data_IF_614950229045
#
_entry.id   IF_614950229045
#
_cell.length_a   1.000
_cell.length_b   1.000
_cell.length_c   1.000
_cell.angle_alpha   90.00
_cell.angle_beta   90.00
_cell.angle_gamma   90.00
#
_symmetry.space_group_name_H-M   'P 1'
#
loop_
_entity.id
_entity.type
_entity.pdbx_description
1 polymer ?
#
# COMPACT_ATOMS: atom_id res chain seq x y z
N UNK A 1 10.98 -23.14 1.02
CA UNK A 1 9.62 -23.07 1.92
C UNK A 1 8.40 -22.43 0.68
N UNK A 2 7.48 -23.40 0.63
CA UNK A 2 6.72 -22.55 -0.98
C UNK A 2 5.74 -21.23 -0.69
N UNK A 3 5.72 -20.66 0.22
CA UNK A 3 5.10 -20.13 0.37
C UNK A 3 5.07 -18.68 0.90
N UNK A 4 4.51 -17.24 0.76
CA UNK A 4 4.88 -16.41 1.64
C UNK A 4 3.08 -15.83 2.42
N UNK A 5 3.51 -15.24 2.89
CA UNK A 5 2.76 -14.88 4.25
C UNK A 5 2.31 -13.24 3.55
N UNK A 6 0.84 -12.84 3.12
CA UNK A 6 0.89 -11.48 2.61
C UNK A 6 -0.27 -10.54 3.71
N UNK A 7 -0.15 -9.51 3.90
CA UNK A 7 -1.47 -8.79 4.33
C UNK A 7 -2.14 -8.22 2.97
N UNK A 8 -3.60 -8.66 3.55
CA UNK A 8 -4.61 -8.42 2.15
C UNK A 8 -4.93 -7.19 2.64
N UNK A 9 -5.76 -6.49 2.18
CA UNK A 9 -6.57 -4.74 2.28
C UNK A 9 -7.10 -4.78 0.91
N UNK A 10 -8.23 -3.96 1.42
CA UNK A 10 -9.18 -3.36 0.28
C UNK A 10 -9.07 -2.07 0.01
N UNK A 11 -9.28 -2.10 -1.68
CA UNK A 11 -9.42 -0.34 -1.72
C UNK A 11 -10.66 -0.97 -3.01
N UNK A 12 -11.53 -0.25 -2.40
CA UNK A 12 -13.50 -0.25 -3.27
C UNK A 12 -13.59 -2.06 -3.17
N UNK A 13 -13.58 -2.52 -4.34
CA UNK A 13 -14.09 -4.03 -4.53
C UNK A 13 -12.75 -5.06 -4.71
N UNK A 14 -11.79 -4.22 -5.01
CA UNK A 14 -10.37 -5.26 -4.96
C UNK A 14 -9.67 -5.45 -3.52
N UNK A 15 -8.93 -6.56 -3.79
CA UNK A 15 -8.34 -7.16 -3.13
C UNK A 15 -6.86 -7.19 -3.17
N UNK A 16 -6.64 -6.32 -2.79
CA UNK A 16 -4.34 -6.32 -3.03
C UNK A 16 -3.61 -7.40 -1.23
N UNK A 17 -2.51 -7.46 -1.67
CA UNK A 17 -1.33 -8.29 -0.75
C UNK A 17 -0.30 -7.35 -1.11
N UNK A 18 0.17 -7.55 0.43
CA UNK A 18 1.60 -7.15 0.34
C UNK A 18 2.10 -7.98 1.16
N UNK A 19 3.89 -8.28 0.88
CA UNK A 19 4.56 -8.90 1.89
C UNK A 19 4.60 -8.75 3.15
N UNK A 20 3.89 -9.86 4.08
CA UNK A 20 4.03 -9.41 5.50
C UNK A 20 5.18 -8.52 6.29
N UNK A 21 6.41 -9.65 5.92
CA UNK A 21 7.57 -8.68 6.47
C UNK A 21 7.97 -7.36 6.15
N UNK A 22 7.26 -6.79 5.15
CA UNK A 22 7.23 -5.18 5.17
C UNK A 22 6.56 -4.41 5.81
N UNK A 23 4.94 -5.31 6.90
CA UNK A 23 4.35 -4.51 7.26
C UNK A 23 4.99 -3.81 8.95
N UNK A 24 5.27 -2.95 9.30
CA UNK A 24 5.69 -2.58 10.53
C UNK A 24 4.25 -2.77 11.44
N UNK A 25 3.16 -1.75 11.45
CA UNK A 25 2.20 -2.17 12.00
C UNK A 25 1.10 -1.41 11.49
N UNK A 26 -0.24 -1.58 11.91
CA UNK A 26 -1.72 -1.31 11.47
C UNK A 26 -2.08 -0.63 12.16
N UNK A 27 -2.26 0.82 11.81
CA UNK A 27 -3.09 2.04 12.44
C UNK A 27 -4.16 2.58 12.23
N UNK A 28 -5.23 2.56 12.44
CA UNK A 28 -6.57 3.39 12.15
C UNK A 28 -6.24 4.73 12.05
N UNK A 29 -7.08 5.48 11.13
CA UNK A 29 -6.66 6.36 10.89
C UNK A 29 -6.44 7.32 11.29
N UNK A 30 -5.43 8.46 11.56
CA UNK A 30 -5.50 9.50 12.75
C UNK A 30 -5.68 10.61 11.87
N UNK A 31 -4.93 11.91 12.32
CA UNK A 31 -5.18 13.33 11.64
C UNK A 31 -3.76 12.88 11.21
N UNK A 32 -3.52 13.84 9.99
CA UNK A 32 -1.94 14.02 8.54
C UNK A 32 -2.03 15.08 8.68
N UNK A 33 -0.59 15.39 9.19
CA UNK A 33 0.06 17.17 8.61
C UNK A 33 -0.34 17.20 7.36
N UNK A 34 -1.12 18.45 6.70
CA UNK A 34 -0.60 18.07 5.19
C UNK A 34 0.20 18.97 4.99
N UNK A 35 1.19 19.29 4.02
CA UNK A 35 2.43 19.55 3.76
C UNK A 35 2.19 20.65 2.20
N UNK A 36 1.98 21.89 1.91
CA UNK A 36 1.83 22.55 0.95
C UNK A 36 2.37 22.35 -0.05
N UNK A 37 1.67 22.24 -1.31
CA UNK A 37 2.52 21.51 -2.71
C UNK A 37 3.06 20.60 -2.85
N UNK A 38 2.49 19.59 -2.40
CA UNK A 38 3.10 18.07 -2.13
C UNK A 38 1.95 17.35 -3.49
N UNK A 39 2.62 16.33 -4.44
CA UNK A 39 1.52 15.51 -5.38
C UNK A 39 -0.08 15.15 -4.40
N UNK A 40 -0.91 14.87 -5.30
CA UNK A 40 -2.26 14.66 -4.44
C UNK A 40 -2.15 13.43 -3.50
N UNK A 41 -1.23 12.45 -4.55
CA UNK A 41 -1.01 11.40 -3.64
C UNK A 41 -0.21 11.06 -2.26
N UNK A 42 -0.21 12.29 -2.14
CA UNK A 42 0.67 12.75 -0.60
C UNK A 42 -0.14 13.21 0.16
N UNK A 43 -0.88 12.22 1.22
CA UNK A 43 -1.50 12.89 2.08
C UNK A 43 -1.22 13.82 3.21
N UNK A 44 0.41 13.80 3.33
CA UNK A 44 1.22 14.80 4.72
C UNK A 44 1.65 14.03 5.39
N UNK A 45 2.30 14.18 6.45
CA UNK A 45 3.44 13.27 7.20
C UNK A 45 2.45 12.90 8.68
N UNK A 46 2.67 12.45 9.20
CA UNK A 46 2.45 11.57 10.87
C UNK A 46 3.62 11.24 11.56
N UNK A 47 3.45 12.37 12.80
CA UNK A 47 4.36 11.59 13.64
C UNK A 47 3.99 10.94 14.72
N UNK A 48 5.07 9.72 14.22
CA UNK A 48 5.39 8.43 14.79
C UNK A 48 5.91 8.39 16.04
N UNK A 49 6.04 8.91 16.77
CA UNK A 49 6.69 8.88 18.51
C UNK A 49 7.83 9.21 18.10
N UNK A 50 7.76 10.64 17.92
CA UNK A 50 9.58 11.15 16.81
C UNK A 50 9.75 11.57 15.69
N UNK A 51 8.80 10.39 14.97
CA UNK A 51 9.08 10.27 13.54
C UNK A 51 9.12 10.50 12.78
N UNK A 52 9.27 11.58 11.49
CA UNK A 52 8.41 11.78 10.94
C UNK A 52 7.80 10.77 9.90
N UNK A 53 6.58 10.37 9.76
CA UNK A 53 6.08 9.56 8.71
C UNK A 53 5.85 10.31 7.07
N UNK A 54 5.95 9.94 6.06
CA UNK A 54 5.00 10.31 4.97
C UNK A 54 3.94 9.56 4.73
N UNK A 55 2.94 9.69 4.46
CA UNK A 55 1.36 9.33 4.68
C UNK A 55 0.99 9.28 3.06
N UNK A 56 1.09 7.74 2.31
CA UNK A 56 0.49 8.02 0.86
C UNK A 56 -0.90 7.48 0.91
N UNK A 57 -1.66 8.36 0.27
CA UNK A 57 -2.85 7.66 -0.35
C UNK A 57 -2.84 7.02 -1.25
N UNK A 58 -3.26 5.47 -1.22
CA UNK A 58 -2.91 4.65 -2.48
C UNK A 58 -4.47 4.83 -3.10
N UNK A 59 -5.37 5.37 -2.81
CA UNK A 59 -6.65 5.33 -4.07
C UNK A 59 -5.85 6.65 -4.79
N UNK A 60 -5.23 7.75 -4.39
CA UNK A 60 -4.69 8.44 -5.58
C UNK A 60 -3.46 8.43 -5.87
N UNK A 61 -2.52 7.18 -5.81
CA UNK A 61 -1.96 7.03 -6.02
C UNK A 61 -1.95 6.17 -7.62
N UNK A 62 -3.06 5.05 -7.15
CA UNK A 62 -3.07 4.44 -8.34
C UNK A 62 -4.46 4.61 -9.33
N UNK A 63 -4.70 6.25 -9.14
CA UNK A 63 -5.30 6.90 -10.10
C UNK A 63 -7.08 6.68 -9.87
N UNK A 64 -7.82 6.18 -8.57
CA UNK A 64 -8.38 5.64 -8.19
C UNK A 64 -9.24 7.25 -7.60
N UNK A 65 -10.71 7.31 -7.18
CA UNK A 65 -11.55 8.50 -6.84
C UNK A 65 -11.18 8.44 -5.12
N UNK A 66 -11.05 9.30 -4.88
CA UNK A 66 -11.24 9.18 -3.25
C UNK A 66 -12.69 9.14 -2.70
N UNK A 67 -12.45 8.33 -1.48
CA UNK A 67 -13.55 8.48 -0.79
C UNK A 67 -13.70 9.03 0.80
N UNK A 68 -14.88 9.47 1.24
CA UNK A 68 -14.87 9.48 2.72
C UNK A 68 -14.40 8.65 3.55
N UNK A 69 -13.51 8.44 4.49
CA UNK A 69 -13.28 7.57 5.47
C UNK A 69 -14.02 7.71 5.94
N UNK A 70 -14.03 6.07 6.75
CA UNK A 70 -15.05 5.37 7.80
C UNK A 70 -14.33 4.71 9.05
N UNK A 71 -14.26 4.27 9.48
CA UNK A 71 -14.12 3.47 10.58
C UNK A 71 -13.60 2.35 10.54
N UNK A 72 -13.28 1.92 9.26
CA UNK A 72 -12.46 0.81 9.11
C UNK A 72 -10.99 1.50 8.53
N UNK A 73 -10.98 2.76 7.36
CA UNK A 73 -9.80 3.54 6.98
C UNK A 73 -8.99 2.98 7.97
N UNK A 74 -7.35 2.56 7.61
CA UNK A 74 -6.57 2.70 7.93
C UNK A 74 -5.10 2.99 7.87
N UNK A 75 -4.37 3.30 8.15
CA UNK A 75 -2.39 3.51 7.67
C UNK A 75 -1.55 2.19 8.04
N UNK A 76 -1.32 1.54 6.70
CA UNK A 76 -0.22 0.68 6.83
C UNK A 76 0.71 1.16 6.68
N UNK A 77 1.52 0.74 8.40
CA UNK A 77 2.72 1.47 8.14
C UNK A 77 3.81 0.45 7.91
N UNK A 78 4.76 0.64 6.76
CA UNK A 78 5.27 -0.15 5.97
C UNK A 78 6.93 0.32 5.93
N UNK A 79 7.93 -0.90 5.72
CA UNK A 79 9.75 -0.62 5.88
C UNK A 79 9.77 -1.24 3.90
N UNK A 80 10.19 0.61 3.33
CA UNK A 80 11.20 0.83 2.46
C UNK A 80 12.77 0.74 2.23
N UNK A 81 13.10 -0.34 2.02
CA UNK A 81 14.76 0.35 2.18
C UNK A 81 15.09 1.08 3.11
N UNK A 82 14.83 0.70 4.64
CA UNK A 82 14.93 1.22 5.88
C UNK A 82 14.51 2.77 5.92
N UNK A 83 13.43 2.93 5.50
CA UNK A 83 12.48 4.23 5.29
C UNK A 83 11.45 3.75 5.61
N UNK A 84 10.45 4.48 7.02
CA UNK A 84 8.98 4.44 7.39
C UNK A 84 8.20 5.05 6.66
N UNK A 85 6.74 4.06 5.90
CA UNK A 85 6.05 5.03 4.88
C UNK A 85 4.92 4.31 5.54
N UNK A 86 3.52 5.38 5.07
CA UNK A 86 2.34 4.98 5.68
C UNK A 86 1.13 5.34 4.35
N UNK A 87 0.73 3.87 4.24
CA UNK A 87 -0.23 3.40 3.41
C UNK A 87 -2.05 3.78 3.66
N UNK A 88 -2.19 4.63 3.27
CA UNK A 88 -4.07 4.65 3.49
C UNK A 88 -5.18 3.89 2.42
N UNK A 89 -5.28 2.78 3.28
CA UNK A 89 -6.02 1.61 2.64
C UNK A 89 -7.61 2.03 3.20
N UNK A 90 -8.79 1.29 2.27
CA UNK A 90 -10.02 1.69 2.58
C UNK A 90 -10.06 0.77 3.84
N UNK A 91 -9.49 -0.66 3.88
CA UNK A 91 -9.77 -1.47 5.40
C UNK A 91 -8.54 -2.28 5.08
N UNK A 92 -8.06 -3.19 6.08
CA UNK A 92 -7.73 -4.10 6.51
C UNK A 92 -8.26 -5.05 6.10
N UNK A 93 -7.70 -6.61 5.49
CA UNK A 93 -8.54 -7.93 5.37
C UNK A 93 -8.24 -9.07 6.50
N UNK A 94 -6.76 -9.53 6.05
CA UNK A 94 -6.63 -10.59 6.49
C UNK A 94 -5.24 -10.96 6.34
N UNK A 95 -4.63 -11.60 7.09
CA UNK A 95 -2.91 -12.05 6.61
C UNK A 95 -3.18 -13.49 5.92
N UNK A 96 -2.84 -13.72 4.39
CA UNK A 96 -2.91 -15.33 4.11
C UNK A 96 -1.46 -15.54 3.65
N UNK A 97 -1.52 -16.92 3.50
CA UNK A 97 -0.39 -17.59 2.83
C UNK A 97 -0.77 -17.88 1.46
N UNK A 98 0.10 -17.74 0.25
CA UNK A 98 -0.24 -17.76 -0.83
C UNK A 98 1.27 -19.06 -1.19
N UNK A 99 0.91 -19.75 -1.91
CA UNK A 99 1.98 -20.66 -2.63
C UNK A 99 2.57 -19.85 -3.96
N UNK A 100 3.52 -20.42 -4.04
CA UNK A 100 4.43 -19.35 -4.85
C UNK A 100 3.80 -20.34 -6.53
N UNK A 101 3.73 -21.16 -6.32
CA UNK A 101 2.77 -21.68 -7.77
C UNK A 101 1.17 -21.21 -7.74
N UNK A 102 0.68 -20.37 -6.62
CA UNK A 102 -0.75 -19.83 -6.82
C UNK A 102 -0.31 -18.04 -7.64
N UNK A 103 0.74 -17.90 -7.28
CA UNK A 103 1.17 -16.73 -7.82
C UNK A 103 1.35 -17.10 -9.20
N UNK A 104 1.07 -15.93 -10.16
CA UNK A 104 1.17 -15.55 -11.34
C UNK A 104 1.69 -14.07 -12.28
N UNK A 105 2.89 -14.22 -12.60
CA UNK A 105 3.29 -13.18 -13.30
C UNK A 105 2.25 -12.08 -14.03
N UNK A 106 2.40 -10.86 -13.43
CA UNK A 106 1.34 -9.65 -13.56
C UNK A 106 0.95 -9.73 -15.27
N UNK A 107 0.12 -10.00 -16.09
CA UNK A 107 -0.41 -9.47 -17.58
C UNK A 107 -1.10 -8.30 -16.94
N UNK A 108 -1.65 -8.22 -18.29
CA UNK A 108 -2.46 -6.82 -18.18
C UNK A 108 -4.15 -7.60 -17.64
N UNK A 109 -4.10 -7.00 -16.75
CA UNK A 109 -5.88 -7.82 -16.76
C UNK A 109 -6.73 -6.67 -16.91
N UNK A 110 -6.64 -5.28 -17.26
CA UNK A 110 -7.14 -4.62 -17.33
C UNK A 110 -7.80 -3.55 -15.84
N UNK A 111 -6.59 -3.66 -15.28
CA UNK A 111 -6.81 -3.07 -14.08
C UNK A 111 -6.14 -1.99 -13.56
N UNK A 112 -7.16 -0.89 -12.59
CA UNK A 112 -6.25 0.88 -12.78
C UNK A 112 -4.68 0.89 -12.34
N UNK A 113 -4.97 -0.28 -11.76
CA UNK A 113 -3.15 -0.35 -10.69
C UNK A 113 -2.22 -0.29 -12.23
N UNK A 114 -1.06 0.70 -11.96
CA UNK A 114 0.42 0.60 -12.89
C UNK A 114 0.66 -1.01 -13.01
N UNK A 115 0.93 -1.77 -14.11
CA UNK A 115 1.46 -3.22 -14.11
C UNK A 115 2.63 -3.03 -13.08
N UNK A 116 3.74 -1.80 -13.11
CA UNK A 116 5.17 -1.89 -13.12
C UNK A 116 4.67 -2.18 -10.96
N UNK A 117 3.64 -1.86 -10.56
CA UNK A 117 3.28 -1.99 -9.09
C UNK A 117 2.73 -2.91 -8.61
N UNK A 118 2.56 -3.87 -9.81
CA UNK A 118 2.43 -5.48 -9.36
C UNK A 118 3.31 -6.51 -9.26
N UNK A 119 3.66 -7.20 -8.49
CA UNK A 119 4.27 -8.37 -8.01
C UNK A 119 3.59 -9.57 -9.28
N UNK A 120 2.76 -9.43 -9.22
CA UNK A 120 1.91 -11.00 -9.23
C UNK A 120 0.18 -11.03 -9.31
N UNK A 121 0.02 -11.32 -9.64
CA UNK A 121 -1.96 -11.97 -8.90
C UNK A 121 -1.49 -13.38 -8.41
N UNK A 122 -2.02 -12.89 -7.07
CA UNK A 122 -2.00 -14.59 -6.35
C UNK A 122 -3.55 -15.08 -6.04
N UNK A 123 -3.39 -16.26 -6.66
CA UNK A 123 -4.95 -17.49 -5.78
C UNK A 123 -5.21 -18.35 -4.49
N UNK A 124 -6.13 -17.46 -3.89
CA UNK A 124 -6.51 -18.03 -2.68
C UNK A 124 -8.20 -18.25 -2.55
N UNK A 125 -7.91 -19.60 -2.50
CA UNK A 125 -9.35 -19.94 -2.70
C UNK A 125 -10.23 -19.38 -4.23
N UNK A 126 -11.26 -18.78 -4.17
CA UNK A 126 -12.08 -18.48 -5.33
C UNK A 126 -11.69 -16.84 -5.30
N UNK A 127 -10.79 -16.43 -5.06
CA UNK A 127 -10.34 -14.87 -4.66
C UNK A 127 -8.94 -14.82 -5.60
N UNK A 128 -8.84 -13.64 -6.03
CA UNK A 128 -7.70 -12.63 -7.01
C UNK A 128 -7.23 -11.78 -6.23
N UNK A 129 -5.87 -11.76 -5.66
CA UNK A 129 -5.67 -11.01 -4.82
C UNK A 129 -4.12 -9.89 -5.45
N UNK A 130 -3.82 -9.15 -5.84
CA UNK A 130 -3.15 -8.07 -6.75
C UNK A 130 -2.29 -8.10 -5.56
N UNK A 131 -1.32 -8.64 -5.57
CA UNK A 131 0.07 -8.75 -5.14
C UNK A 131 1.22 -6.97 -5.42
N UNK A 132 1.31 -6.36 -4.74
CA UNK A 132 2.04 -4.90 -5.27
C UNK A 132 3.44 -5.56 -4.64
N UNK A 133 4.08 -4.34 -5.35
CA UNK A 133 5.32 -4.19 -4.95
C UNK A 133 5.47 -2.89 -4.35
N UNK A 134 5.99 -3.09 -3.12
CA UNK A 134 5.84 -1.35 -2.57
C UNK A 134 7.32 -1.23 -2.72
N UNK A 135 8.44 -1.71 -3.35
CA UNK A 135 9.74 -1.00 -3.42
C UNK A 135 8.98 -0.32 -4.65
N UNK A 136 8.22 -0.57 -5.73
CA UNK A 136 8.35 0.05 -6.83
C UNK A 136 7.46 1.20 -6.70
N UNK A 137 6.98 1.66 -5.62
CA UNK A 137 6.16 2.95 -5.64
C UNK A 137 7.61 3.87 -5.30
N UNK A 138 8.48 3.54 -4.67
CA UNK A 138 9.97 4.35 -4.47
C UNK A 138 10.27 4.73 -5.85
N UNK A 139 10.66 3.77 -6.38
CA UNK A 139 11.42 3.81 -7.47
C UNK A 139 10.82 4.90 -8.56
N UNK A 140 9.50 4.28 -8.60
CA UNK A 140 8.31 5.35 -10.17
C UNK A 140 8.05 6.87 -9.49
N UNK A 141 9.07 7.17 -8.21
CA UNK A 141 8.72 8.27 -7.84
C UNK A 141 7.66 8.95 -7.02
N UNK A 142 6.93 7.80 -6.79
CA UNK A 142 5.58 8.37 -5.63
C UNK A 142 6.15 8.88 -4.10
N UNK A 143 7.59 8.30 -3.69
CA UNK A 143 7.51 8.43 -2.10
C UNK A 143 8.56 9.44 -2.63
N UNK A 144 9.50 9.11 -3.18
CA UNK A 144 11.15 9.58 -3.26
C UNK A 144 10.24 11.39 -2.60
N UNK A 145 9.40 12.00 -3.59
CA UNK A 145 8.82 13.14 -2.82
C UNK A 145 8.41 13.49 -1.68
N UNK A 146 7.45 12.10 -1.01
CA UNK A 146 7.48 12.47 0.29
C UNK A 146 8.46 12.16 1.72
N UNK A 147 9.72 11.53 0.52
CA UNK A 147 11.05 11.42 1.56
C UNK A 147 11.86 12.96 1.59
N UNK A 148 11.31 13.46 0.14
CA UNK A 148 12.36 14.94 0.53
C UNK A 148 11.55 16.11 1.43
N UNK A 149 9.90 15.62 1.31
CA UNK A 149 9.24 16.11 2.19
C UNK A 149 9.77 16.22 4.08
N UNK A 150 10.02 14.90 4.27
CA UNK A 150 10.45 14.79 5.55
C UNK A 150 12.26 14.97 5.87
N UNK A 151 13.14 15.04 4.96
CA UNK A 151 14.49 15.07 4.86
C UNK A 151 14.94 16.34 5.83
#
# INVERSE_FOLDING_TARGET
>A
MEGHQFLTFCLGEELYGMDILQVKEIKGYTAITKIPNMPSHIKGVLNLRGTIVPIIELRTAFGMPTIDYTAFTVIILVVVRDRILGLVVDSVSDVINISQKDIQASPDFGTKVDANFLSGIGKSGDKLVALLNIDQLLTEGYMQEAIAATA
#
